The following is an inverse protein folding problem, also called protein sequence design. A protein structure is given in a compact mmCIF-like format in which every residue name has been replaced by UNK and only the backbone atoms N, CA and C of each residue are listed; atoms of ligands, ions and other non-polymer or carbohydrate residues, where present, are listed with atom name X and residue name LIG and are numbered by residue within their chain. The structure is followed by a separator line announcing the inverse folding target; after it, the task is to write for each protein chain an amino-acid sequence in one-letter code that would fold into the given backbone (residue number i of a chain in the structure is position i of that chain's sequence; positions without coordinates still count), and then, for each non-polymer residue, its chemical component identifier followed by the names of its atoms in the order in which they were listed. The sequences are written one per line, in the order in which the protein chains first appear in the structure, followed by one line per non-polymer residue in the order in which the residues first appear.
data_IF_648586191512
#
_entry.id   IF_648586191512
#
_cell.length_a   1.000
_cell.length_b   1.000
_cell.length_c   1.000
_cell.angle_alpha   90.00
_cell.angle_beta   90.00
_cell.angle_gamma   90.00
#
_symmetry.space_group_name_H-M   'P 1'
#
loop_
_entity.id
_entity.type
_entity.pdbx_description
1 polymer ?
#
# COMPACT_ATOMS: atom_id res chain seq x y z
N UNK A 1 -16.34 -23.21 22.69
CA UNK A 1 -15.05 -22.80 21.85
C UNK A 1 -15.21 -22.32 20.93
N UNK A 2 -15.16 -21.26 20.13
CA UNK A 2 -14.95 -20.96 19.19
C UNK A 2 -13.69 -21.86 18.34
N UNK A 3 -13.87 -21.93 16.97
CA UNK A 3 -12.53 -22.88 16.36
C UNK A 3 -12.40 -21.82 15.50
N UNK A 4 -10.94 -21.87 14.90
CA UNK A 4 -10.10 -20.48 14.13
C UNK A 4 -10.65 -20.40 12.91
N UNK A 5 -11.85 -21.12 12.31
CA UNK A 5 -11.89 -20.79 10.85
C UNK A 5 -13.59 -19.91 11.30
N UNK A 6 -14.07 -19.79 12.64
CA UNK A 6 -15.24 -19.06 12.89
C UNK A 6 -14.74 -17.62 14.13
N UNK A 7 -13.20 -17.92 14.22
CA UNK A 7 -13.13 -16.40 14.28
C UNK A 7 -12.76 -15.93 13.42
N UNK A 8 -11.87 -16.35 12.26
CA UNK A 8 -11.52 -15.94 10.27
C UNK A 8 -13.05 -15.56 10.11
N UNK A 9 -13.94 -16.28 10.01
CA UNK A 9 -15.26 -15.99 9.35
C UNK A 9 -15.90 -14.58 10.00
N UNK A 10 -15.87 -14.38 11.16
CA UNK A 10 -16.53 -13.17 11.96
C UNK A 10 -15.59 -12.01 11.70
N UNK A 11 -14.35 -12.39 11.59
CA UNK A 11 -13.31 -11.01 11.04
C UNK A 11 -13.58 -10.55 10.00
N UNK A 12 -14.41 -11.58 8.86
CA UNK A 12 -14.41 -11.15 7.54
C UNK A 12 -15.92 -10.74 7.54
N UNK A 13 -16.50 -11.39 8.20
CA UNK A 13 -18.20 -10.93 7.96
C UNK A 13 -18.21 -9.24 8.72
N UNK A 14 -17.90 -9.31 10.21
CA UNK A 14 -17.43 -7.91 10.37
C UNK A 14 -16.90 -6.67 9.29
N UNK A 15 -15.67 -7.02 8.54
CA UNK A 15 -15.86 -6.35 7.32
C UNK A 15 -16.37 -5.84 6.23
N UNK A 16 -16.89 -6.93 6.01
CA UNK A 16 -18.32 -7.21 4.98
C UNK A 16 -19.19 -5.98 5.04
N UNK A 17 -19.88 -6.12 6.21
CA UNK A 17 -20.62 -5.51 6.88
C UNK A 17 -20.53 -3.98 7.15
N UNK A 18 -19.32 -3.96 8.42
CA UNK A 18 -18.69 -2.46 8.83
C UNK A 18 -17.88 -1.35 7.28
N UNK A 19 -17.71 -2.02 6.47
CA UNK A 19 -17.52 -1.43 5.00
C UNK A 19 -18.57 -0.13 4.75
N UNK A 20 -19.59 -0.70 5.18
CA UNK A 20 -21.31 0.45 4.48
C UNK A 20 -21.34 1.08 5.94
N UNK A 21 -20.91 1.42 6.82
CA UNK A 21 -20.88 2.39 7.57
C UNK A 21 -20.74 3.31 7.03
N UNK A 22 -21.00 4.93 7.73
CA UNK A 22 -20.63 6.51 6.86
C UNK A 22 -19.09 6.45 7.53
N UNK A 23 -18.25 6.58 8.83
CA UNK A 23 -17.41 6.62 9.27
C UNK A 23 -16.23 5.32 9.54
N UNK A 24 -16.59 3.97 8.54
CA UNK A 24 -15.53 3.13 8.78
C UNK A 24 -14.84 3.26 7.58
N UNK A 25 -13.93 3.49 7.61
CA UNK A 25 -12.40 3.32 6.88
C UNK A 25 -12.35 1.62 6.82
N UNK A 26 -12.41 1.31 5.56
CA UNK A 26 -11.85 -0.04 5.36
C UNK A 26 -10.71 -0.12 5.30
N UNK A 27 -9.96 0.17 4.04
CA UNK A 27 -8.51 0.43 3.47
C UNK A 27 -7.71 0.36 4.52
N UNK A 28 -7.55 0.55 5.66
CA UNK A 28 -6.15 0.38 6.55
C UNK A 28 -6.83 -0.42 7.85
N UNK A 29 -7.98 -0.84 7.91
CA UNK A 29 -8.00 -2.10 8.74
C UNK A 29 -8.32 -3.28 7.61
N UNK A 30 -8.28 -3.64 6.29
CA UNK A 30 -7.83 -4.71 5.49
C UNK A 30 -7.05 -4.67 4.95
N UNK A 31 -5.67 -3.45 5.16
CA UNK A 31 -4.67 -3.48 4.18
C UNK A 31 -3.69 -4.74 4.34
N UNK A 32 -3.79 -5.51 6.00
CA UNK A 32 -2.65 -6.48 6.47
C UNK A 32 -3.07 -7.76 5.35
N UNK A 33 -4.35 -7.99 4.91
CA UNK A 33 -4.65 -9.05 4.34
C UNK A 33 -4.12 -8.71 3.01
N UNK A 34 -4.13 -7.74 2.58
CA UNK A 34 -3.21 -7.49 0.86
C UNK A 34 -1.81 -7.78 1.10
N UNK A 35 -1.66 -6.40 2.28
CA UNK A 35 0.32 -7.11 2.84
C UNK A 35 0.79 -8.12 2.51
N UNK A 36 -0.19 -9.78 2.96
CA UNK A 36 0.10 -11.23 3.20
C UNK A 36 0.25 -11.28 1.61
N UNK A 37 -0.64 -10.95 0.97
CA UNK A 37 -0.02 -11.18 -0.29
C UNK A 37 0.15 -10.29 -1.87
N UNK A 38 0.61 -9.28 -1.39
CA UNK A 38 1.37 -8.49 -2.31
C UNK A 38 2.52 -9.22 -2.87
N UNK A 39 3.29 -10.46 -2.30
CA UNK A 39 4.72 -10.29 -2.94
C UNK A 39 3.70 -11.28 -4.12
N UNK A 40 2.43 -11.96 -3.90
CA UNK A 40 2.39 -13.07 -4.40
C UNK A 40 1.40 -12.66 -6.20
N UNK A 41 0.70 -10.96 -5.92
CA UNK A 41 0.18 -9.86 -6.70
C UNK A 41 1.12 -9.42 -7.42
N UNK A 42 1.97 -9.02 -6.58
CA UNK A 42 3.08 -8.49 -7.86
C UNK A 42 4.19 -9.35 -8.53
N UNK A 43 4.01 -10.90 -7.64
CA UNK A 43 4.76 -11.58 -9.27
C UNK A 43 3.85 -12.36 -10.51
N UNK A 44 2.49 -12.32 -9.97
CA UNK A 44 1.47 -12.90 -11.23
C UNK A 44 1.60 -11.86 -12.50
N UNK A 45 1.18 -10.42 -11.54
CA UNK A 45 0.96 -9.54 -12.30
C UNK A 45 2.26 -8.68 -13.38
N UNK A 46 3.53 -9.07 -12.95
CA UNK A 46 4.52 -8.33 -13.20
C UNK A 46 6.01 -9.27 -13.28
N UNK A 47 6.00 -10.05 -12.92
CA UNK A 47 7.12 -11.44 -12.95
C UNK A 47 8.05 -10.91 -11.95
N UNK A 48 7.86 -10.11 -11.03
CA UNK A 48 8.85 -9.72 -10.35
C UNK A 48 8.91 -10.67 -8.65
N UNK A 49 10.10 -10.83 -8.06
CA UNK A 49 10.07 -11.10 -6.49
C UNK A 49 10.46 -10.13 -5.63
N UNK A 50 9.07 -9.91 -5.16
CA UNK A 50 9.46 -8.73 -3.75
C UNK A 50 10.12 -9.07 -2.70
N UNK A 51 11.12 -8.35 -2.44
CA UNK A 51 12.33 -8.83 -1.09
C UNK A 51 11.52 -8.19 0.19
N UNK A 52 11.01 -6.70 0.06
CA UNK A 52 10.30 -6.37 1.17
C UNK A 52 9.54 -5.33 1.20
N UNK A 53 8.48 -5.65 1.79
CA UNK A 53 7.22 -4.78 1.95
C UNK A 53 7.14 -3.38 3.22
N UNK A 54 6.58 -2.53 2.84
CA UNK A 54 6.75 -1.48 3.89
C UNK A 54 5.68 -0.51 3.86
N UNK A 55 4.21 -0.66 4.35
CA UNK A 55 3.42 -0.32 4.84
C UNK A 55 3.26 1.12 5.13
N UNK A 56 2.25 1.75 4.98
CA UNK A 56 2.13 3.42 5.62
C UNK A 56 3.19 4.02 5.84
N UNK A 57 4.32 4.44 4.34
CA UNK A 57 5.43 4.75 3.77
C UNK A 57 5.16 5.97 3.39
N UNK A 58 5.50 6.62 4.49
CA UNK A 58 5.54 8.22 4.97
C UNK A 58 6.68 9.37 3.54
N UNK A 59 5.79 10.34 3.39
CA UNK A 59 6.40 10.60 2.48
C UNK A 59 6.11 12.61 3.00
N UNK A 60 7.83 13.45 2.86
CA UNK A 60 7.69 14.92 3.20
C UNK A 60 7.22 15.43 2.15
N UNK A 61 6.04 16.21 2.41
CA UNK A 61 5.81 16.90 1.25
C UNK A 61 6.20 18.18 0.30
N UNK A 62 7.27 18.54 1.49
CA UNK A 62 8.41 19.77 0.94
C UNK A 62 9.38 19.25 -0.18
N UNK A 63 9.66 17.51 0.04
CA UNK A 63 10.57 17.03 -1.17
C UNK A 63 9.45 16.97 -2.39
N UNK A 64 8.35 16.69 -2.25
CA UNK A 64 7.43 16.46 -3.57
C UNK A 64 6.75 18.24 -4.47
N UNK A 65 6.93 19.11 -3.27
CA UNK A 65 6.32 20.39 -3.95
C UNK A 65 6.88 21.78 -3.76
N UNK A 66 8.00 22.00 -3.35
CA UNK A 66 8.61 22.81 -3.08
C UNK A 66 8.14 23.77 -2.23
N UNK A 67 8.11 23.48 -1.06
CA UNK A 67 7.66 24.03 0.03
C UNK A 67 6.43 24.94 -0.12
N UNK A 68 5.93 24.62 -0.50
CA UNK A 68 4.52 25.07 -0.57
C UNK A 68 4.13 24.38 0.98
N UNK A 69 3.78 25.68 1.59
CA UNK A 69 3.74 25.46 3.32
C UNK A 69 2.15 24.82 3.33
N UNK A 70 0.94 25.05 2.73
CA UNK A 70 0.13 24.65 2.19
C UNK A 70 -0.45 23.18 2.03
N UNK A 71 0.29 22.79 1.81
CA UNK A 71 0.45 21.39 1.51
C UNK A 71 0.88 20.29 2.49
N UNK A 72 0.49 20.91 3.45
CA UNK A 72 0.32 19.58 4.50
C UNK A 72 1.61 19.53 5.59
N UNK A 73 0.92 20.36 6.94
CA UNK A 73 1.71 20.21 8.07
C UNK A 73 1.80 18.36 8.57
N UNK A 74 1.61 17.33 7.89
CA UNK A 74 1.71 16.15 8.39
C UNK A 74 2.09 15.35 7.33
N UNK A 75 3.00 14.21 7.39
CA UNK A 75 3.52 13.47 6.01
C UNK A 75 2.38 12.75 4.97
N UNK A 76 2.49 13.04 4.32
CA UNK A 76 2.13 11.75 3.01
C UNK A 76 2.21 10.68 3.12
N UNK A 77 1.01 9.89 2.71
CA UNK A 77 1.57 8.54 3.33
C UNK A 77 0.98 7.62 1.31
N UNK A 78 1.95 6.66 1.39
CA UNK A 78 1.70 5.59 0.52
C UNK A 78 1.05 4.32 1.60
N UNK A 79 -0.14 3.62 1.30
CA UNK A 79 -0.49 2.09 1.58
C UNK A 79 0.56 1.12 1.56
N UNK A 80 1.69 1.10 0.28
CA UNK A 80 2.84 -0.13 0.36
C UNK A 80 3.99 0.45 -0.41
N UNK A 81 4.79 0.44 0.12
CA UNK A 81 6.11 0.23 -0.88
C UNK A 81 6.49 -1.07 -0.64
N UNK A 82 6.42 -1.82 -2.45
CA UNK A 82 7.10 -3.06 -2.42
C UNK A 82 8.24 -3.19 -3.31
N UNK A 83 9.41 -3.81 -3.03
CA UNK A 83 10.57 -3.21 -3.53
C UNK A 83 10.95 -4.85 -3.89
N UNK A 84 11.58 -4.78 -5.20
CA UNK A 84 12.12 -5.83 -6.00
C UNK A 84 13.73 -5.53 -6.58
N UNK A 85 14.61 -6.00 -5.67
CA UNK A 85 15.79 -5.44 -5.86
C UNK A 85 16.66 -6.06 -6.95
N UNK A 86 16.33 -7.32 -7.09
CA UNK A 86 16.91 -8.45 -8.44
C UNK A 86 16.81 -7.25 -9.73
N UNK A 87 16.13 -6.51 -9.67
CA UNK A 87 15.64 -5.70 -11.13
C UNK A 87 15.32 -4.14 -10.79
N UNK A 88 16.00 -3.96 -9.66
CA UNK A 88 15.72 -2.40 -8.87
C UNK A 88 14.64 -1.97 -9.30
N UNK A 89 13.17 -2.22 -8.67
CA UNK A 89 12.06 -1.78 -9.63
C UNK A 89 11.23 -1.26 -8.12
N UNK A 90 11.03 -0.39 -7.40
CA UNK A 90 9.82 -0.26 -6.38
C UNK A 90 8.61 0.38 -7.11
N UNK A 91 7.56 -0.87 -6.21
CA UNK A 91 6.30 -0.12 -6.41
C UNK A 91 5.56 0.69 -5.66
N UNK A 92 4.98 1.64 -5.72
CA UNK A 92 4.10 2.49 -5.04
C UNK A 92 3.17 1.49 -5.05
N UNK A 93 2.34 1.63 -3.95
CA UNK A 93 1.31 1.13 -4.20
C UNK A 93 0.10 1.98 -3.51
N UNK A 94 -0.99 2.01 -3.90
CA UNK A 94 -2.27 2.85 -3.31
C UNK A 94 -3.21 1.86 -3.60
N UNK A 95 -3.82 1.37 -2.24
CA UNK A 95 -4.92 0.47 -1.96
C UNK A 95 -6.12 1.46 -1.88
N UNK A 96 -7.30 1.24 -2.72
CA UNK A 96 -8.40 1.60 -2.49
C UNK A 96 -9.56 0.30 -2.40
N UNK A 97 -10.56 0.41 -1.23
CA UNK A 97 -11.69 -0.56 -0.87
C UNK A 97 -12.79 -0.27 -1.29
N UNK A 98 -13.09 1.19 -2.31
CA UNK A 98 -14.07 1.48 -2.71
C UNK A 98 -13.99 2.53 -3.99
N UNK A 99 -14.28 2.36 -5.42
CA UNK A 99 -14.00 3.08 -6.50
C UNK A 99 -13.87 4.68 -6.82
N UNK A 100 -14.63 5.37 -5.48
CA UNK A 100 -14.67 6.99 -5.21
C UNK A 100 -13.68 7.31 -4.27
N UNK A 101 -12.94 6.88 -3.92
CA UNK A 101 -11.83 6.77 -2.76
C UNK A 101 -10.66 7.31 -2.94
N UNK A 102 -10.24 7.02 -4.33
CA UNK A 102 -9.46 7.85 -5.48
C UNK A 102 -9.45 9.37 -5.31
N UNK A 103 -8.58 10.42 -4.39
CA UNK A 103 -8.09 11.58 -4.27
C UNK A 103 -7.45 12.54 -5.53
N UNK A 104 -7.86 13.50 -6.24
CA UNK A 104 -6.69 14.26 -7.53
C UNK A 104 -5.36 14.73 -7.16
N UNK A 105 -5.27 14.86 -5.43
CA UNK A 105 -4.07 14.70 -4.45
C UNK A 105 -3.28 13.87 -4.33
N UNK A 106 -3.61 12.11 -4.43
CA UNK A 106 -3.00 11.02 -4.31
C UNK A 106 -2.33 10.84 -5.11
N UNK A 107 -2.97 10.95 -6.85
CA UNK A 107 -2.34 11.18 -8.19
C UNK A 107 -0.91 12.17 -8.21
N UNK A 108 -1.38 13.26 -8.08
CA UNK A 108 -0.58 14.28 -7.80
C UNK A 108 0.40 13.83 -7.35
N UNK A 109 0.58 13.05 -5.92
CA UNK A 109 2.05 13.56 -4.93
C UNK A 109 2.59 12.02 -5.31
N UNK A 110 1.88 11.11 -5.93
CA UNK A 110 2.51 9.78 -6.21
C UNK A 110 3.23 10.14 -7.70
N UNK A 111 2.52 10.81 -8.30
CA UNK A 111 3.36 11.26 -9.41
C UNK A 111 4.47 11.71 -9.16
N UNK A 112 4.54 12.94 -8.49
CA UNK A 112 5.69 13.57 -8.08
C UNK A 112 6.92 12.70 -6.91
N UNK A 113 6.17 11.56 -6.33
CA UNK A 113 7.49 10.36 -5.49
C UNK A 113 8.02 9.30 -6.64
N UNK A 114 7.59 9.58 -7.83
CA UNK A 114 7.73 8.84 -8.95
C UNK A 114 9.06 9.85 -9.51
N UNK A 115 8.73 10.78 -9.64
CA UNK A 115 9.74 11.90 -10.42
C UNK A 115 11.24 12.02 -9.19
N UNK A 116 11.24 11.89 -7.68
CA UNK A 116 12.10 12.05 -6.82
C UNK A 116 13.01 11.02 -6.25
N UNK A 117 12.29 10.02 -6.67
CA UNK A 117 13.25 8.67 -6.49
C UNK A 117 12.81 8.44 -5.25
N UNK A 118 13.57 6.91 -5.08
CA UNK A 118 13.74 6.64 -3.51
C UNK A 118 14.82 7.43 -2.82
N UNK A 119 15.71 7.87 -3.61
CA UNK A 119 16.89 8.65 -3.00
C UNK A 119 16.47 9.80 -2.48
N UNK A 120 15.78 10.92 -3.11
CA UNK A 120 15.27 12.20 -2.37
C UNK A 120 14.31 11.56 -1.36
N UNK A 121 13.59 10.66 -1.71
CA UNK A 121 12.24 10.59 -0.39
C UNK A 121 13.01 9.82 0.84
N UNK A 122 13.94 9.23 0.71
CA UNK A 122 14.37 8.92 1.98
C UNK A 122 15.00 10.08 3.04
N UNK A 123 16.00 10.96 2.08
CA UNK A 123 16.04 12.15 2.59
C UNK A 123 15.15 12.98 3.52
N UNK A 124 13.65 13.24 2.79
CA UNK A 124 12.50 13.48 3.49
C UNK A 124 12.00 12.42 4.47
N UNK A 125 12.35 11.42 5.08
CA UNK A 125 12.10 10.82 5.79
C UNK A 125 13.09 11.07 6.98
N UNK A 126 14.18 11.10 6.72
CA UNK A 126 15.18 11.29 7.96
C UNK A 126 14.83 12.80 8.65
N UNK A 127 14.44 13.90 7.53
CA UNK A 127 14.04 14.77 8.27
C UNK A 127 12.20 14.92 8.85
N UNK A 128 11.72 14.09 8.69
CA UNK A 128 10.49 13.84 9.45
C UNK A 128 10.79 13.16 10.78
N UNK A 129 11.86 11.74 10.92
CA UNK A 129 11.91 11.43 12.21
C UNK A 129 12.44 12.46 13.14
N UNK A 130 13.97 13.39 12.45
CA UNK A 130 14.15 14.26 12.96
C UNK A 130 13.16 15.45 13.88
N UNK A 131 12.16 15.67 13.43
CA UNK A 131 11.06 16.59 13.72
C UNK A 131 10.29 15.80 14.78
N UNK A 132 9.80 15.36 14.19
CA UNK A 132 9.07 13.73 14.98
C UNK A 132 8.99 13.57 16.09
N UNK A 133 8.34 13.44 16.94
CA UNK A 133 7.69 13.57 18.28
C UNK A 133 7.99 11.58 18.75
N UNK A 134 7.77 10.86 17.57
CA UNK A 134 7.52 9.53 17.27
C UNK A 134 8.50 9.04 17.21
N UNK A 135 9.54 9.01 17.79
CA UNK A 135 10.95 8.70 17.44
C UNK A 135 11.08 7.40 17.66
N UNK A 136 10.47 6.31 18.28
CA UNK A 136 10.41 4.62 18.34
C UNK A 136 9.70 4.04 16.84
N UNK A 137 8.36 4.05 16.86
CA UNK A 137 8.36 4.54 15.85
C UNK A 137 8.95 4.73 13.95
N UNK A 138 9.53 5.56 14.17
CA UNK A 138 10.57 6.12 13.06
C UNK A 138 11.86 5.12 13.31
N UNK A 139 12.84 4.60 14.45
CA UNK A 139 13.28 4.17 14.49
C UNK A 139 13.41 2.77 13.93
N UNK A 140 12.30 2.16 14.02
CA UNK A 140 11.55 0.82 13.19
C UNK A 140 11.84 1.24 11.98
N UNK A 141 11.03 2.33 11.53
CA UNK A 141 10.95 2.15 10.31
C UNK A 141 12.45 2.60 10.10
N UNK A 142 13.25 3.22 9.83
CA UNK A 142 14.40 3.03 10.08
C UNK A 142 15.54 2.15 9.81
N UNK A 143 14.92 0.76 10.92
CA UNK A 143 15.48 -0.25 10.49
C UNK A 143 14.98 -0.87 9.59
N UNK A 144 14.41 -0.91 8.67
CA UNK A 144 13.50 -1.60 7.70
C UNK A 144 14.30 -0.79 6.54
N UNK A 145 14.47 0.35 6.44
CA UNK A 145 15.23 1.13 5.44
C UNK A 145 16.95 0.65 5.43
N UNK A 146 17.20 0.09 6.06
CA UNK A 146 18.40 0.12 6.49
C UNK A 146 18.49 -1.57 5.83
N UNK A 147 18.06 -2.48 6.04
CA UNK A 147 17.46 -4.10 5.53
C UNK A 147 17.20 -3.59 4.07
N UNK A 148 16.77 -2.87 4.07
CA UNK A 148 16.71 -2.57 2.31
C UNK A 148 17.90 -1.87 1.37
N UNK A 149 18.59 -1.89 2.17
CA UNK A 149 20.29 -0.63 1.72
C UNK A 149 19.79 0.28 1.49
N UNK A 150 18.68 1.31 2.22
CA UNK A 150 18.76 2.66 1.64
C UNK A 150 19.35 3.54 2.51
N UNK A 151 19.67 2.66 3.81
CA UNK A 151 20.09 3.91 5.33
C UNK A 151 21.22 3.26 5.42
N UNK A 152 22.26 4.08 5.90
CA UNK A 152 23.34 3.80 7.02
C UNK A 152 22.44 3.81 8.16
N UNK A 153 22.11 2.80 9.38
CA UNK A 153 21.11 3.25 10.68
C UNK A 153 22.43 4.25 11.56
N UNK A 154 23.54 3.42 11.28
CA UNK A 154 24.46 4.12 12.36
C UNK A 154 25.14 5.29 12.28
N UNK A 155 25.28 5.67 11.17
CA UNK A 155 25.49 7.49 10.04
C UNK A 155 24.40 8.33 10.25
N UNK A 156 23.05 7.45 10.26
CA UNK A 156 21.87 7.98 9.91
C UNK A 156 21.93 8.53 8.37
N UNK A 157 22.61 7.88 7.43
CA UNK A 157 22.88 8.64 6.70
C UNK A 157 22.38 7.86 4.98
N UNK A 158 21.33 8.82 4.67
CA UNK A 158 20.79 7.81 2.99
C UNK A 158 22.01 7.48 2.05
N UNK A 159 21.60 6.04 1.65
CA UNK A 159 22.69 5.60 0.81
C UNK A 159 21.43 4.95 -0.50
N UNK A 160 20.43 5.30 -0.32
CA UNK A 160 19.74 4.97 -0.92
C UNK A 160 19.99 4.86 -2.87
N UNK A 161 20.07 4.05 -3.69
CA UNK A 161 20.32 4.20 -5.27
C UNK A 161 19.24 4.45 -6.01
N UNK A 162 19.35 4.81 -6.66
CA UNK A 162 18.29 5.17 -8.13
C UNK A 162 17.33 3.70 -8.64
N UNK A 163 16.31 3.79 -8.43
CA UNK A 163 15.36 2.79 -8.79
C UNK A 163 14.29 3.17 -10.03
N UNK A 164 14.12 2.22 -11.07
CA UNK A 164 12.89 1.84 -11.54
C UNK A 164 11.28 2.17 -10.63
N UNK A 165 10.45 3.40 -10.57
CA UNK A 165 9.60 3.26 -9.13
C UNK A 165 8.14 3.26 -10.79
N UNK A 166 7.37 2.77 -9.99
CA UNK A 166 5.81 2.18 -10.92
C UNK A 166 5.21 2.41 -9.91
N UNK A 167 4.01 2.85 -9.99
CA UNK A 167 3.04 3.63 -9.88
C UNK A 167 1.65 2.06 -9.40
N UNK A 168 1.34 1.77 -8.78
CA UNK A 168 0.05 0.60 -8.46
C UNK A 168 -1.22 0.64 -7.99
N UNK A 169 -2.19 0.64 -8.87
CA UNK A 169 -3.14 0.99 -8.04
C UNK A 169 -4.11 -0.63 -7.83
N UNK A 170 -4.33 -0.60 -6.57
CA UNK A 170 -5.45 -1.85 -6.00
C UNK A 170 -6.66 -1.07 -5.49
N UNK A 171 -7.71 -1.85 -6.39
CA UNK A 171 -9.16 -0.91 -6.38
C UNK A 171 -10.27 -2.26 -6.62
N UNK A 172 -11.52 -2.01 -6.32
CA UNK A 172 -12.50 -2.94 -6.73
C UNK A 172 -12.24 -3.33 -8.21
N UNK A 173 -12.54 -2.38 -8.81
CA UNK A 173 -12.90 -2.76 -10.60
C UNK A 173 -12.24 -1.79 -11.04
N UNK A 174 -12.03 -1.24 -12.56
CA UNK A 174 -11.24 -0.62 -13.03
C UNK A 174 -11.94 -0.18 -14.39
N UNK A 175 -12.14 0.92 -15.05
CA UNK A 175 -12.40 1.49 -16.41
C UNK A 175 -11.25 1.35 -17.63
N UNK A 176 -11.78 -0.17 -17.54
CA UNK A 176 -11.02 -0.56 -18.75
C UNK A 176 -8.90 -0.08 -18.98
N UNK A 177 -8.18 -1.05 -19.15
CA UNK A 177 -6.98 -1.24 -19.75
C UNK A 177 -5.56 -0.32 -19.34
N UNK A 178 -5.70 0.36 -17.70
CA UNK A 178 -4.59 0.18 -17.34
C UNK A 178 -3.96 -0.69 -16.45
N UNK A 179 -2.74 -0.63 -17.39
CA UNK A 179 -1.49 -1.40 -16.82
C UNK A 179 -0.96 -1.43 -15.23
N UNK A 180 -1.27 -0.16 -14.56
CA UNK A 180 -1.05 0.18 -13.09
C UNK A 180 -2.07 -0.34 -12.94
N UNK A 181 -3.32 -0.60 -12.82
CA UNK A 181 -4.43 -1.13 -12.19
C UNK A 181 -4.43 -2.56 -11.83
N UNK A 182 -4.90 -3.04 -10.69
CA UNK A 182 -5.00 -4.80 -9.89
C UNK A 182 -6.30 -4.41 -9.60
N UNK A 183 -7.45 -4.63 -10.01
CA UNK A 183 -8.46 -4.98 -9.51
C UNK A 183 -8.89 -6.68 -8.77
N UNK A 184 -9.66 -6.55 -7.92
CA UNK A 184 -9.94 -7.34 -7.05
C UNK A 184 -10.32 -8.83 -7.58
N UNK A 185 -10.88 -8.78 -8.29
CA UNK A 185 -10.73 -9.84 -9.92
C UNK A 185 -9.82 -10.62 -10.19
N UNK A 186 -8.82 -9.66 -10.39
CA UNK A 186 -7.37 -9.74 -10.98
C UNK A 186 -6.35 -10.67 -9.15
N UNK A 187 -6.79 -10.35 -8.01
CA UNK A 187 -6.19 -10.39 -7.18
C UNK A 187 -6.84 -12.14 -6.98
N UNK A 188 -8.13 -12.49 -6.71
CA UNK A 188 -9.17 -13.33 -6.80
C UNK A 188 -8.57 -14.74 -8.08
N UNK A 189 -8.00 -14.08 -8.81
CA UNK A 189 -7.54 -14.70 -10.76
C UNK A 189 -6.09 -15.55 -9.54
N UNK A 190 -5.43 -14.20 -9.02
CA UNK A 190 -3.82 -14.55 -8.76
C UNK A 190 -3.85 -15.19 -7.27
N UNK A 191 -4.52 -15.33 -6.39
CA UNK A 191 -4.38 -16.55 -5.45
C UNK A 191 -5.43 -17.87 -5.79
N UNK A 192 -6.14 -17.97 -6.75
CA UNK A 192 -7.32 -19.22 -7.26
C UNK A 192 -6.09 -20.06 -6.63
N UNK A 193 -5.09 -20.90 -7.13
CA UNK A 193 -4.23 -21.90 -6.79
C UNK A 193 -4.41 -22.10 -5.32
N UNK A 194 -4.25 -20.83 -4.14
CA UNK A 194 -4.39 -21.36 -2.98
C UNK A 194 -5.72 -21.54 -2.32
N UNK A 195 -5.74 -22.88 -1.64
CA UNK A 195 -7.18 -23.34 -1.50
C UNK A 195 -7.13 -23.65 0.57
N UNK A 196 -6.41 -22.78 1.03
CA UNK A 196 -6.80 -22.84 2.48
C UNK A 196 -7.68 -21.98 2.88
N UNK A 197 -8.27 -22.54 3.90
CA UNK A 197 -9.86 -21.44 4.61
C UNK A 197 -9.42 -20.00 4.45
N UNK A 198 -8.31 -19.22 4.63
CA UNK A 198 -8.07 -17.78 5.09
C UNK A 198 -8.25 -17.49 3.68
N UNK A 199 -7.09 -17.68 2.58
CA UNK A 199 -7.65 -17.31 1.11
C UNK A 199 -8.60 -17.21 0.64
N UNK A 200 -9.34 -18.52 0.97
CA UNK A 200 -10.77 -18.62 0.39
C UNK A 200 -11.28 -17.81 0.63
N UNK A 201 -11.73 -17.92 1.91
CA UNK A 201 -12.58 -16.63 2.85
C UNK A 201 -12.34 -15.02 2.58
N UNK A 202 -11.42 -14.69 2.54
CA UNK A 202 -10.40 -12.96 1.83
C UNK A 202 -11.14 -13.14 0.20
N UNK A 203 -10.94 -14.33 -0.44
CA UNK A 203 -11.21 -13.88 -2.22
C UNK A 203 -12.73 -13.75 -1.99
N UNK A 204 -13.84 -14.69 -1.06
CA UNK A 204 -15.07 -14.55 -1.09
C UNK A 204 -15.72 -12.96 -0.57
N UNK A 205 -14.67 -11.94 0.36
CA UNK A 205 -14.82 -10.57 0.95
C UNK A 205 -14.53 -10.37 -0.64
N UNK A 206 -13.48 -9.98 -1.33
CA UNK A 206 -13.54 -9.34 -2.20
C UNK A 206 -14.24 -9.40 -3.44
N UNK A 207 -15.07 -10.73 -3.44
CA UNK A 207 -16.02 -10.68 -4.78
C UNK A 207 -16.95 -9.82 -4.09
N UNK A 208 -17.51 -9.84 -2.82
CA UNK A 208 -18.88 -9.10 -2.13
C UNK A 208 -18.45 -7.49 -2.48
N UNK A 209 -16.92 -7.21 -2.22
CA UNK A 209 -16.60 -5.75 -2.32
C UNK A 209 -16.55 -5.21 -3.75
N UNK A 210 -16.87 -5.75 -4.90
CA UNK A 210 -16.59 -5.29 -5.86
C UNK A 210 -18.41 -4.94 -6.30
N UNK A 211 -19.57 -6.08 -6.14
CA UNK A 211 -20.71 -5.78 -6.71
C UNK A 211 -21.27 -5.12 -5.74
N UNK A 212 -21.11 -5.00 -4.22
CA UNK A 212 -21.77 -3.68 -3.70
C UNK A 212 -21.28 -2.52 -3.38
N UNK A 213 -20.76 -2.17 -5.03
CA UNK A 213 -20.30 -0.39 -5.48
C UNK A 213 -21.52 0.16 -5.14
N UNK A 214 -21.77 1.62 -4.82
CA UNK A 214 -23.34 2.34 -4.66
C UNK A 214 -23.59 2.46 -5.87
N UNK A 215 -23.31 2.19 -7.14
CA UNK A 215 -24.45 1.86 -8.41
C UNK A 215 -25.42 1.10 -8.19
N UNK A 216 -25.77 0.57 -7.56
CA UNK A 216 -26.41 -1.19 -7.63
C UNK A 216 -27.97 -0.29 -6.67
N UNK A 217 -27.93 0.78 -6.07
CA UNK A 217 -28.72 1.06 -4.96
C UNK A 217 -29.99 1.73 -5.43
N UNK A 218 -29.84 2.25 -6.73
CA UNK A 218 -30.57 3.53 -7.58
C UNK A 218 -31.85 3.02 -7.79
#
# INVERSE_FOLDING_TARGET
MRNEQELVNEIFDRLDEWRNFPAYLLEGRADIFFGIYLPNIIKKKFGCTVDHIIPEFPIKAGVLFNADPTESAHPLKINFVAVCESVKTVYMISLKTDINSLRPLQYRYLSKARENNIKNIVDGILDIEHASMLKKKYNNLLHKLHAVGWLDQSLKKNTAGQYNIKIVYIQPSSKSGEDEIITFDNIIEYLSEKNDFFTTRFCRSLSSWVNNSPSELQ
#
